data_IF_464151415121
#
_entry.id   IF_464151415121
#
_cell.length_a   1.000
_cell.length_b   1.000
_cell.length_c   1.000
_cell.angle_alpha   90.00
_cell.angle_beta   90.00
_cell.angle_gamma   90.00
#
_symmetry.space_group_name_H-M   'P 1'
#
loop_
_entity.id
_entity.type
_entity.pdbx_description
1 polymer ?
#
# COMPACT_ATOMS: atom_id res chain seq x y z
N UNK A 1 41.26 -25.79 -9.59
CA UNK A 1 40.45 -25.14 -10.01
C UNK A 1 39.95 -24.56 -8.47
N UNK A 2 40.44 -23.27 -8.30
CA UNK A 2 40.05 -22.73 -6.92
C UNK A 2 38.25 -21.95 -7.18
N UNK A 3 37.73 -22.16 -6.32
CA UNK A 3 36.64 -21.36 -5.99
C UNK A 3 36.01 -19.93 -6.26
N UNK A 4 36.19 -19.46 -7.53
CA UNK A 4 35.72 -18.41 -7.94
C UNK A 4 34.65 -17.76 -7.46
N UNK A 5 33.08 -18.38 -7.24
CA UNK A 5 32.03 -18.28 -7.53
C UNK A 5 31.55 -17.42 -6.08
N UNK A 6 32.36 -17.53 -5.09
CA UNK A 6 31.69 -17.09 -3.45
C UNK A 6 31.68 -15.56 -3.48
N UNK A 7 32.20 -14.66 -4.55
CA UNK A 7 33.30 -13.74 -4.21
C UNK A 7 32.14 -12.13 -3.96
N UNK A 8 31.07 -12.85 -4.42
CA UNK A 8 29.95 -11.26 -5.07
C UNK A 8 28.17 -11.86 -4.27
N UNK A 9 27.76 -13.02 -3.43
CA UNK A 9 26.36 -13.05 -3.07
C UNK A 9 26.38 -11.70 -1.80
N UNK A 10 25.57 -10.97 -1.97
CA UNK A 10 25.30 -10.24 -1.05
C UNK A 10 25.03 -10.39 1.00
N UNK A 11 25.65 -10.08 1.58
CA UNK A 11 25.01 -10.16 2.80
C UNK A 11 23.88 -11.17 3.32
N UNK A 12 22.68 -10.56 3.31
CA UNK A 12 21.64 -10.42 3.22
C UNK A 12 21.20 -11.54 2.78
N UNK A 13 21.75 -12.13 1.75
CA UNK A 13 21.43 -13.68 1.23
C UNK A 13 22.48 -14.49 2.09
N UNK A 14 23.34 -14.28 2.21
CA UNK A 14 24.75 -15.01 3.30
C UNK A 14 24.13 -14.91 4.53
N UNK A 15 23.30 -14.54 5.39
CA UNK A 15 22.68 -14.32 6.45
C UNK A 15 21.38 -15.03 6.37
N UNK A 16 20.54 -15.18 5.75
CA UNK A 16 19.35 -15.82 5.19
C UNK A 16 19.09 -16.90 5.99
N UNK A 17 18.11 -16.89 7.26
CA UNK A 17 17.69 -18.03 8.15
C UNK A 17 17.36 -19.05 6.85
N UNK A 18 17.76 -20.30 7.83
CA UNK A 18 17.42 -21.93 6.94
C UNK A 18 16.17 -22.14 7.63
N UNK A 19 16.03 -22.32 8.83
CA UNK A 19 15.23 -22.79 9.55
C UNK A 19 13.93 -21.99 10.41
N UNK A 20 13.16 -22.25 10.89
CA UNK A 20 12.21 -21.43 12.17
C UNK A 20 12.76 -21.36 13.45
N UNK A 21 13.60 -21.59 13.46
CA UNK A 21 14.51 -21.43 15.32
C UNK A 21 15.51 -20.42 15.04
N UNK A 22 15.99 -19.73 13.46
CA UNK A 22 16.61 -18.76 13.24
C UNK A 22 16.56 -17.98 12.61
N UNK A 23 14.55 -17.69 12.54
CA UNK A 23 13.63 -16.75 12.31
C UNK A 23 13.59 -16.02 13.64
N UNK A 24 13.91 -14.59 13.15
CA UNK A 24 13.61 -13.71 14.35
C UNK A 24 12.21 -13.32 13.96
N UNK A 25 11.72 -12.68 15.32
CA UNK A 25 10.29 -11.98 14.93
C UNK A 25 9.02 -12.89 14.93
N UNK A 26 7.76 -12.05 14.80
CA UNK A 26 6.52 -13.05 14.00
C UNK A 26 6.07 -13.50 14.82
N UNK A 27 6.43 -13.72 15.93
CA UNK A 27 6.25 -15.08 16.98
C UNK A 27 3.98 -15.27 17.20
N UNK A 28 3.54 -13.83 16.77
CA UNK A 28 2.24 -14.31 16.80
C UNK A 28 2.14 -15.79 15.10
N UNK A 29 3.00 -15.49 14.67
CA UNK A 29 2.94 -16.62 13.33
C UNK A 29 3.49 -17.40 13.64
N UNK A 30 4.97 -17.70 13.58
CA UNK A 30 5.75 -18.91 13.74
C UNK A 30 6.23 -19.46 15.27
N UNK A 31 5.70 -19.01 15.98
CA UNK A 31 5.68 -19.30 17.67
C UNK A 31 4.72 -20.73 17.76
N UNK A 32 5.74 -21.17 18.85
CA UNK A 32 5.11 -23.09 19.13
C UNK A 32 3.31 -23.06 19.38
N UNK A 33 3.21 -21.83 20.01
CA UNK A 33 1.31 -22.51 19.40
C UNK A 33 0.69 -21.89 18.16
N UNK A 34 1.11 -21.49 17.53
CA UNK A 34 0.75 -20.44 16.22
C UNK A 34 0.27 -21.89 14.88
N UNK A 35 -0.60 -20.95 14.49
CA UNK A 35 -1.45 -22.10 13.20
C UNK A 35 -0.52 -22.71 12.47
N UNK A 36 0.19 -21.23 12.19
CA UNK A 36 1.22 -21.56 10.84
C UNK A 36 2.71 -22.44 11.34
N UNK A 37 2.63 -22.60 12.44
CA UNK A 37 4.18 -23.83 13.30
C UNK A 37 3.40 -25.10 13.13
N UNK A 38 2.26 -25.15 13.23
CA UNK A 38 1.29 -26.21 13.40
C UNK A 38 1.53 -27.32 12.28
N UNK A 39 0.82 -26.43 10.92
CA UNK A 39 1.02 -27.13 9.73
C UNK A 39 2.00 -27.21 9.20
N UNK A 40 3.23 -26.39 9.54
CA UNK A 40 4.31 -26.90 8.80
C UNK A 40 4.63 -28.31 9.70
N UNK A 41 4.58 -28.19 10.63
CA UNK A 41 4.88 -29.09 11.67
C UNK A 41 4.20 -30.93 11.40
N UNK A 42 3.15 -30.36 10.84
CA UNK A 42 2.17 -31.63 10.48
C UNK A 42 2.10 -31.71 9.11
N UNK A 43 2.89 -31.03 7.99
CA UNK A 43 3.18 -30.95 6.69
C UNK A 43 1.74 -30.83 5.82
N UNK A 44 1.35 -30.18 6.37
CA UNK A 44 -0.13 -29.61 5.86
C UNK A 44 -0.32 -28.06 6.06
N UNK A 45 0.22 -27.73 4.55
CA UNK A 45 0.09 -26.05 4.44
C UNK A 45 -0.80 -25.65 3.58
N UNK A 46 -1.43 -24.49 4.09
CA UNK A 46 -3.01 -24.15 3.00
C UNK A 46 -1.91 -23.26 1.86
N UNK A 47 -2.25 -23.20 0.62
CA UNK A 47 -2.67 -21.48 0.05
C UNK A 47 -2.16 -20.90 1.20
N UNK A 48 -1.33 -19.63 0.90
CA UNK A 48 -1.38 -18.06 1.76
C UNK A 48 -0.72 -17.28 0.93
N UNK A 49 -1.50 -16.31 1.82
CA UNK A 49 -0.80 -14.81 1.35
C UNK A 49 0.09 -14.30 2.56
N UNK A 50 1.26 -13.65 1.92
CA UNK A 50 2.06 -13.27 3.05
C UNK A 50 1.92 -11.69 3.01
N UNK A 51 1.21 -11.23 3.62
CA UNK A 51 1.15 -9.44 3.51
C UNK A 51 1.98 -8.63 4.82
N UNK A 52 2.98 -7.88 4.55
CA UNK A 52 3.61 -7.33 5.62
C UNK A 52 4.77 -5.91 4.83
N UNK A 53 5.13 -5.65 5.94
CA UNK A 53 6.42 -4.33 5.18
C UNK A 53 7.19 -4.74 4.52
N UNK A 54 8.30 -4.14 3.55
CA UNK A 54 9.68 -4.45 3.33
C UNK A 54 10.64 -4.88 4.49
N UNK A 55 11.34 -6.24 4.02
CA UNK A 55 12.34 -6.54 5.31
C UNK A 55 11.17 -7.25 6.42
N UNK A 56 10.82 -7.77 6.62
CA UNK A 56 9.47 -8.14 7.46
C UNK A 56 9.96 -10.02 7.37
N UNK A 57 10.41 -10.40 6.20
CA UNK A 57 11.23 -11.88 6.13
C UNK A 57 9.92 -12.46 4.97
N UNK A 58 8.74 -12.33 4.62
CA UNK A 58 8.37 -12.88 3.23
C UNK A 58 9.18 -14.06 2.81
N UNK A 59 9.75 -13.59 2.37
CA UNK A 59 10.19 -14.10 1.09
C UNK A 59 11.23 -15.39 1.77
N UNK A 60 11.81 -14.94 2.89
CA UNK A 60 12.33 -15.88 3.82
C UNK A 60 11.58 -16.92 4.63
N UNK A 61 10.20 -16.55 4.44
CA UNK A 61 9.33 -17.64 5.86
C UNK A 61 8.78 -18.50 4.54
N UNK A 62 8.90 -17.86 3.22
CA UNK A 62 8.05 -18.96 2.29
C UNK A 62 9.43 -19.97 1.69
N UNK A 63 10.41 -19.45 2.06
CA UNK A 63 11.66 -20.66 1.86
C UNK A 63 11.75 -21.14 2.70
N UNK A 64 11.56 -20.91 4.00
CA UNK A 64 11.73 -22.29 5.51
C UNK A 64 10.46 -22.95 4.75
N UNK A 65 9.28 -22.81 4.69
CA UNK A 65 7.96 -23.34 5.27
C UNK A 65 8.66 -24.35 3.79
N UNK A 66 8.99 -24.15 2.83
CA UNK A 66 9.17 -25.35 1.46
C UNK A 66 10.45 -26.19 1.69
N UNK A 67 11.52 -25.79 2.68
CA UNK A 67 12.35 -26.54 3.46
C UNK A 67 12.05 -27.59 4.11
N UNK A 68 11.11 -26.80 5.38
CA UNK A 68 10.82 -28.07 6.00
C UNK A 68 9.63 -28.81 6.33
N UNK A 69 8.86 -28.49 4.62
CA UNK A 69 7.81 -29.28 4.01
C UNK A 69 8.34 -30.52 2.72
N UNK A 70 9.60 -30.29 3.00
CA UNK A 70 10.27 -31.14 1.39
C UNK A 70 9.83 -31.13 -0.01
N UNK A 71 9.15 -29.52 0.25
CA UNK A 71 8.87 -29.14 -0.89
C UNK A 71 9.34 -28.41 -2.35
N UNK A 72 9.22 -29.07 -3.65
CA UNK A 72 9.70 -27.91 -4.50
C UNK A 72 9.35 -26.74 -4.15
N UNK A 73 10.47 -25.65 -4.14
CA UNK A 73 10.35 -23.96 -4.00
C UNK A 73 10.53 -23.76 -5.20
N UNK A 74 9.60 -23.05 -6.19
CA UNK A 74 9.64 -22.18 -7.77
C UNK A 74 9.27 -20.97 -7.32
N UNK A 75 10.36 -19.84 -7.15
CA UNK A 75 9.75 -18.19 -7.06
C UNK A 75 9.67 -17.53 -8.59
N UNK A 76 8.91 -16.41 -8.47
CA UNK A 76 8.12 -16.01 -9.73
C UNK A 76 8.16 -14.58 -9.67
N UNK A 77 8.61 -13.85 -9.87
CA UNK A 77 8.39 -12.61 -9.43
C UNK A 77 7.15 -11.77 -10.61
N UNK A 78 6.21 -10.89 -9.96
CA UNK A 78 5.13 -10.72 -10.24
C UNK A 78 5.40 -9.75 -11.37
N UNK A 79 6.73 -8.66 -11.48
CA UNK A 79 7.14 -7.89 -11.80
C UNK A 79 8.12 -8.12 -13.38
N UNK A 80 8.92 -9.20 -13.43
CA UNK A 80 9.20 -9.87 -14.40
C UNK A 80 8.49 -10.72 -15.12
N UNK A 81 7.87 -11.69 -14.75
CA UNK A 81 7.08 -13.48 -15.06
C UNK A 81 5.29 -12.66 -15.50
N UNK A 82 5.54 -13.63 -16.42
CA UNK A 82 3.88 -13.49 -17.18
C UNK A 82 3.20 -14.93 -17.12
N UNK A 83 2.07 -14.79 -17.74
CA UNK A 83 1.30 -16.27 -17.99
C UNK A 83 2.60 -17.40 -18.77
N UNK A 84 3.00 -17.18 -19.49
CA UNK A 84 3.76 -18.57 -20.25
C UNK A 84 4.61 -19.11 -19.15
N UNK A 85 5.48 -17.81 -18.32
CA UNK A 85 6.33 -18.74 -17.18
C UNK A 85 5.83 -19.46 -15.92
N UNK A 86 3.94 -18.95 -15.39
CA UNK A 86 2.75 -19.65 -15.19
C UNK A 86 2.93 -20.71 -15.43
N UNK A 87 2.50 -21.32 -16.80
CA UNK A 87 1.60 -22.18 -17.85
C UNK A 87 3.17 -23.64 -17.67
N UNK A 88 4.42 -23.44 -18.04
CA UNK A 88 5.32 -23.25 -17.29
C UNK A 88 5.78 -24.33 -16.42
N UNK A 89 5.22 -23.42 -15.03
CA UNK A 89 5.66 -24.25 -14.28
C UNK A 89 4.77 -24.96 -13.67
N UNK A 90 3.63 -24.91 -14.05
CA UNK A 90 2.73 -25.78 -13.85
C UNK A 90 2.28 -26.98 -14.97
N UNK A 91 3.31 -27.33 -15.49
CA UNK A 91 3.45 -28.37 -16.78
C UNK A 91 4.47 -29.40 -15.45
N UNK A 92 5.83 -28.41 -15.05
CA UNK A 92 6.41 -28.81 -13.91
C UNK A 92 5.92 -29.47 -12.49
N UNK A 93 5.25 -28.75 -12.45
CA UNK A 93 4.77 -29.37 -11.07
C UNK A 93 3.31 -30.60 -11.05
N UNK A 94 3.05 -30.76 -11.89
CA UNK A 94 2.32 -31.81 -12.52
C UNK A 94 2.99 -33.16 -12.72
N UNK A 95 4.31 -32.78 -13.47
CA UNK A 95 4.77 -33.51 -13.62
C UNK A 95 5.84 -34.13 -12.11
N UNK A 96 6.20 -33.47 -11.46
CA UNK A 96 6.09 -33.48 -9.49
C UNK A 96 5.37 -33.87 -8.84
N UNK A 97 4.03 -34.04 -8.97
CA UNK A 97 2.85 -34.27 -8.70
C UNK A 97 3.07 -35.80 -8.59
N UNK A 98 2.96 -36.19 -10.27
CA UNK A 98 3.17 -37.65 -10.37
C UNK A 98 3.81 -38.49 -9.97
N UNK A 99 5.18 -37.65 -9.46
CA UNK A 99 6.52 -38.18 -8.54
C UNK A 99 6.56 -38.19 -7.20
N UNK A 100 5.13 -37.85 -6.65
CA UNK A 100 4.66 -38.05 -5.42
C UNK A 100 5.57 -36.24 -4.34
N UNK A 101 6.16 -35.63 -5.61
CA UNK A 101 6.68 -34.26 -4.99
C UNK A 101 5.16 -33.02 -5.10
N UNK A 102 5.49 -32.14 -4.19
CA UNK A 102 4.50 -30.97 -3.85
C UNK A 102 5.31 -29.89 -4.38
N UNK A 103 4.69 -29.31 -4.88
CA UNK A 103 5.24 -28.13 -5.27
C UNK A 103 5.05 -26.81 -4.43
N UNK A 104 5.58 -25.91 -4.32
CA UNK A 104 5.36 -24.52 -3.62
C UNK A 104 5.35 -23.40 -4.56
N UNK A 105 4.67 -22.74 -4.79
CA UNK A 105 4.78 -21.74 -5.83
C UNK A 105 4.93 -20.32 -5.11
N UNK A 106 5.86 -20.08 -4.93
CA UNK A 106 5.74 -18.46 -4.53
C UNK A 106 5.82 -17.70 -5.45
N UNK A 107 5.12 -16.30 -5.12
CA UNK A 107 4.94 -15.16 -6.06
C UNK A 107 5.47 -13.90 -5.18
N UNK A 108 6.55 -13.30 -5.84
CA UNK A 108 6.71 -12.15 -4.64
C UNK A 108 6.07 -10.65 -5.74
N UNK A 109 5.52 -10.01 -4.55
CA UNK A 109 4.69 -8.56 -5.21
C UNK A 109 3.38 -9.20 -6.12
N UNK A 110 2.57 -9.87 -5.29
CA UNK A 110 1.68 -10.62 -6.27
C UNK A 110 1.02 -9.74 -6.74
N UNK A 111 0.34 -8.40 -5.88
CA UNK A 111 -0.35 -7.25 -6.37
C UNK A 111 -0.26 -6.50 -7.58
N UNK A 112 1.11 -6.68 -8.32
CA UNK A 112 1.40 -6.20 -9.65
C UNK A 112 0.94 -7.30 -10.64
N UNK A 113 0.63 -8.18 -10.51
CA UNK A 113 -0.35 -8.91 -11.29
C UNK A 113 -1.64 -8.43 -11.77
N UNK A 114 -1.89 -8.25 -12.75
CA UNK A 114 -3.48 -8.20 -13.12
C UNK A 114 -4.70 -9.16 -12.52
N UNK A 115 -5.79 -9.27 -12.36
CA UNK A 115 -7.09 -9.59 -12.64
C UNK A 115 -6.67 -11.06 -13.15
N UNK A 116 -6.51 -11.19 -14.70
CA UNK A 116 -6.74 -12.15 -15.52
C UNK A 116 -5.22 -12.80 -15.25
N UNK A 117 -4.32 -12.41 -14.63
CA UNK A 117 -2.92 -13.27 -14.38
C UNK A 117 -3.82 -13.99 -13.04
N UNK A 118 -3.64 -12.96 -12.13
CA UNK A 118 -4.48 -13.78 -10.57
C UNK A 118 -5.30 -15.28 -10.77
N UNK A 119 -6.42 -14.65 -11.76
CA UNK A 119 -7.32 -15.59 -11.93
C UNK A 119 -6.47 -16.78 -12.91
N UNK A 120 -5.94 -16.82 -13.53
CA UNK A 120 -4.74 -18.10 -13.99
C UNK A 120 -4.43 -18.97 -13.10
N UNK A 121 -4.50 -18.83 -11.82
CA UNK A 121 -4.01 -19.52 -10.82
C UNK A 121 -4.29 -20.22 -9.82
N UNK A 122 -6.43 -20.07 -10.69
CA UNK A 122 -7.33 -20.67 -9.20
C UNK A 122 -7.27 -21.97 -9.35
N UNK A 123 -7.93 -22.51 -10.78
CA UNK A 123 -7.28 -24.19 -11.09
C UNK A 123 -6.37 -25.05 -10.85
N UNK A 124 -5.50 -24.47 -10.56
CA UNK A 124 -4.27 -25.08 -9.90
C UNK A 124 -4.11 -25.06 -8.80
N UNK A 125 -4.74 -23.97 -7.98
CA UNK A 125 -4.49 -23.60 -6.45
C UNK A 125 -5.58 -24.65 -6.06
N UNK A 126 -7.07 -24.74 -6.70
CA UNK A 126 -7.99 -25.62 -6.13
C UNK A 126 -8.13 -27.13 -6.17
N UNK A 127 -6.80 -27.22 -7.21
CA UNK A 127 -6.57 -28.74 -7.49
C UNK A 127 -5.35 -29.33 -6.69
N UNK A 128 -5.12 -28.13 -5.87
CA UNK A 128 -3.57 -28.94 -5.23
C UNK A 128 -2.56 -29.14 -6.18
N UNK A 129 -2.25 -28.69 -7.36
CA UNK A 129 -1.37 -28.92 -8.50
C UNK A 129 -0.10 -28.50 -7.74
N UNK A 130 -0.22 -26.85 -6.81
CA UNK A 130 0.63 -26.28 -6.53
C UNK A 130 0.02 -25.70 -5.01
N UNK A 131 1.41 -25.49 -4.39
CA UNK A 131 0.81 -24.84 -2.97
C UNK A 131 1.11 -23.34 -3.21
N UNK A 132 0.17 -22.40 -3.08
CA UNK A 132 0.59 -20.91 -3.48
C UNK A 132 1.38 -20.13 -2.18
N UNK A 133 2.04 -19.18 -2.46
CA UNK A 133 2.08 -18.43 -1.35
C UNK A 133 2.52 -17.45 -2.44
N UNK A 134 1.25 -16.17 -1.89
CA UNK A 134 1.78 -14.89 -2.82
C UNK A 134 2.23 -14.08 -1.31
N UNK A 135 3.51 -13.28 -1.64
CA UNK A 135 3.68 -12.25 -0.86
C UNK A 135 3.67 -10.85 -1.27
N UNK A 136 2.90 -10.24 -0.77
CA UNK A 136 2.68 -8.18 -1.41
C UNK A 136 2.91 -7.39 0.22
N UNK A 137 3.67 -6.15 -0.04
CA UNK A 137 3.52 -5.33 0.79
C UNK A 137 2.51 -4.50 0.89
N UNK A 138 0.92 -5.00 -0.21
CA UNK A 138 0.02 -4.08 -0.41
C UNK A 138 -1.05 -4.91 0.14
N UNK A 139 -2.13 -4.45 1.04
CA UNK A 139 -3.21 -4.50 1.56
C UNK A 139 -4.32 -5.40 0.21
N UNK A 140 -4.20 -6.50 0.68
CA UNK A 140 -4.33 -7.62 -0.19
C UNK A 140 -5.87 -7.68 -0.20
N UNK A 141 -7.01 -7.38 0.27
CA UNK A 141 -8.48 -7.09 0.20
C UNK A 141 -8.66 -5.77 -1.03
N UNK A 142 -7.51 -5.19 -1.50
CA UNK A 142 -7.78 -4.12 -2.30
C UNK A 142 -6.96 -4.96 -3.51
N UNK A 143 -5.96 -5.42 -3.73
CA UNK A 143 -4.80 -5.86 -4.70
C UNK A 143 -4.86 -6.98 -5.26
N UNK A 144 -5.48 -8.23 -4.32
CA UNK A 144 -5.98 -9.41 -4.54
C UNK A 144 -7.13 -9.51 -4.89
N UNK A 145 -7.49 -10.71 -5.91
CA UNK A 145 -8.82 -11.10 -6.37
C UNK A 145 -9.36 -11.69 -5.48
N UNK A 146 -11.22 -11.90 -4.88
CA UNK A 146 -11.71 -11.72 -3.78
C UNK A 146 -11.88 -13.64 -3.81
N UNK A 147 -11.65 -14.10 -5.09
CA UNK A 147 -11.41 -15.50 -5.65
C UNK A 147 -10.58 -16.50 -5.34
N UNK A 148 -9.23 -15.70 -5.04
CA UNK A 148 -7.73 -15.90 -4.72
C UNK A 148 -7.80 -15.95 -2.96
N UNK A 149 -8.04 -14.87 -2.60
CA UNK A 149 -8.40 -14.49 -1.10
C UNK A 149 -9.17 -15.42 -0.33
N UNK A 150 -10.21 -15.86 -0.86
CA UNK A 150 -11.05 -17.02 -0.56
C UNK A 150 -11.07 -18.40 -0.35
N UNK A 151 -9.78 -18.79 -1.10
CA UNK A 151 -8.86 -20.03 -1.03
C UNK A 151 -7.45 -20.27 -1.03
N UNK A 152 -6.78 -18.78 -0.13
CA UNK A 152 -5.42 -18.92 0.45
C UNK A 152 -5.64 -17.90 1.68
N UNK A 153 -4.83 -18.23 3.01
CA UNK A 153 -5.18 -17.80 4.08
C UNK A 153 -3.99 -16.50 4.46
N UNK A 154 -4.71 -15.38 4.66
CA UNK A 154 -3.89 -14.15 4.93
C UNK A 154 -3.09 -14.37 6.51
N UNK A 155 -1.95 -14.12 5.71
CA UNK A 155 -0.98 -13.87 7.67
C UNK A 155 -0.15 -12.29 7.46
N UNK A 156 -0.25 -11.66 8.27
CA UNK A 156 0.31 -10.73 8.46
C UNK A 156 1.43 -10.44 9.30
N UNK A 157 2.40 -10.33 8.48
CA UNK A 157 4.10 -10.15 9.35
C UNK A 157 3.89 -8.30 9.79
N UNK A 158 4.65 -8.27 10.73
CA UNK A 158 4.89 -7.16 11.45
C UNK A 158 5.98 -6.83 11.24
N UNK A 159 6.33 -5.09 11.54
CA UNK A 159 7.78 -4.99 11.73
C UNK A 159 8.16 -5.54 12.48
N UNK A 160 9.87 -5.81 12.65
CA UNK A 160 10.80 -6.26 13.83
C UNK A 160 10.91 -4.93 14.43
N UNK A 161 11.11 -5.29 15.97
CA UNK A 161 11.48 -4.78 16.48
C UNK A 161 12.45 -4.42 16.83
N UNK A 162 13.71 -3.18 16.93
CA UNK A 162 14.59 -3.21 17.83
C UNK A 162 15.65 -4.02 18.10
N UNK A 163 15.19 -4.94 19.04
CA UNK A 163 15.32 -6.12 19.78
C UNK A 163 15.72 -6.96 18.47
N UNK A 164 14.87 -7.29 17.84
CA UNK A 164 14.89 -8.31 16.76
C UNK A 164 16.01 -7.87 15.64
N UNK A 165 15.73 -7.14 15.20
CA UNK A 165 16.70 -5.80 14.26
C UNK A 165 18.30 -6.40 14.99
N UNK A 166 18.41 -6.26 16.11
CA UNK A 166 19.68 -6.30 16.65
C UNK A 166 19.62 -7.27 16.80
N UNK A 167 19.10 -8.77 16.99
CA UNK A 167 19.83 -9.80 17.01
C UNK A 167 19.86 -10.78 15.51
N UNK A 168 18.96 -9.80 14.53
CA UNK A 168 19.55 -10.28 12.97
C UNK A 168 20.84 -9.50 12.82
N UNK A 169 21.15 -8.65 12.75
CA UNK A 169 22.74 -7.71 12.77
C UNK A 169 23.59 -8.67 13.78
N UNK A 170 23.45 -8.96 15.07
CA UNK A 170 24.84 -10.07 15.55
C UNK A 170 24.61 -11.40 15.23
N UNK A 171 23.25 -11.84 14.27
CA UNK A 171 24.03 -12.88 13.60
C UNK A 171 24.80 -12.59 11.77
N UNK A 172 24.45 -11.39 11.18
CA UNK A 172 25.12 -11.11 10.00
C UNK A 172 26.38 -10.72 10.55
N UNK A 173 26.71 -10.53 11.78
CA UNK A 173 28.54 -9.59 12.51
C UNK A 173 28.93 -11.47 11.98
N UNK A 174 28.38 -12.27 12.62
CA UNK A 174 28.70 -13.41 12.99
C UNK A 174 29.62 -14.10 11.48
N UNK A 175 29.26 -14.00 10.57
CA UNK A 175 29.34 -14.44 9.14
C UNK A 175 30.68 -13.05 8.60
N UNK A 176 30.69 -11.98 9.34
CA UNK A 176 31.65 -11.24 8.64
C UNK A 176 32.94 -11.40 9.13
N UNK A 177 34.07 -11.62 8.65
CA UNK A 177 35.16 -11.76 9.62
C UNK A 177 35.88 -10.54 9.82
N UNK A 178 36.15 -10.08 10.79
CA UNK A 178 37.18 -9.17 11.80
C UNK A 178 36.29 -8.16 11.86
N UNK A 179 35.24 -7.70 11.50
CA UNK A 179 34.32 -6.51 11.86
C UNK A 179 34.15 -6.24 13.58
N UNK A 180 34.09 -5.48 13.92
CA UNK A 180 33.98 -4.81 15.41
C UNK A 180 32.48 -3.83 15.63
N UNK A 181 31.59 -4.05 16.40
CA UNK A 181 30.33 -3.24 15.94
C UNK A 181 30.11 -2.97 17.84
N UNK A 182 30.00 -1.79 17.94
CA UNK A 182 29.82 -1.60 19.88
C UNK A 182 27.76 -2.06 19.43
N UNK A 183 27.47 -1.79 20.91
CA UNK A 183 26.09 -1.99 21.44
C UNK A 183 25.20 -0.50 20.73
N UNK A 184 25.85 0.21 20.66
CA UNK A 184 25.69 1.93 20.80
C UNK A 184 24.80 1.83 19.31
N UNK A 185 26.37 1.53 18.68
CA UNK A 185 26.45 1.58 16.83
C UNK A 185 25.04 0.44 16.38
N UNK A 186 25.74 -0.60 17.16
CA UNK A 186 23.68 -1.67 16.67
C UNK A 186 22.63 -1.09 16.65
N UNK A 187 22.29 -0.50 17.94
CA UNK A 187 20.88 -0.10 18.14
C UNK A 187 20.46 1.11 17.38
N UNK A 188 21.97 1.74 16.89
CA UNK A 188 21.48 3.21 15.46
C UNK A 188 21.09 2.42 14.33
N UNK A 189 21.79 1.25 13.75
CA UNK A 189 21.53 0.50 12.82
C UNK A 189 20.01 0.24 13.03
N UNK A 190 19.94 -0.69 13.76
CA UNK A 190 18.53 -0.79 14.10
C UNK A 190 16.98 0.30 14.41
N UNK A 191 17.29 1.08 14.73
CA UNK A 191 16.44 2.44 14.88
C UNK A 191 16.10 2.71 13.32
N UNK A 192 17.52 3.07 12.83
CA UNK A 192 17.61 3.66 11.42
C UNK A 192 16.73 2.79 10.23
N UNK A 193 16.63 1.36 10.64
CA UNK A 193 16.20 0.46 9.83
C UNK A 193 14.22 0.76 9.85
N UNK A 194 14.09 1.26 11.02
CA UNK A 194 12.91 0.96 10.85
C UNK A 194 11.82 -0.16 10.46
N UNK A 195 12.70 -1.25 11.35
CA UNK A 195 11.99 -2.56 11.10
C UNK A 195 12.00 -3.12 9.80
N UNK A 196 13.06 -3.18 9.52
CA UNK A 196 13.64 -3.25 7.86
C UNK A 196 14.81 -3.91 8.29
N UNK A 197 15.10 -5.62 8.49
CA UNK A 197 15.79 -6.44 7.98
C UNK A 197 17.01 -6.43 6.84
N UNK A 198 16.23 -6.32 6.17
CA UNK A 198 17.16 -6.05 4.80
C UNK A 198 18.04 -4.68 4.46
N UNK A 199 17.33 -3.55 5.23
CA UNK A 199 18.04 -2.22 5.17
C UNK A 199 19.23 -2.47 6.45
N UNK A 200 18.82 -2.85 7.55
CA UNK A 200 19.80 -2.92 8.38
C UNK A 200 20.91 -4.00 7.89
N UNK A 201 20.82 -4.94 7.43
CA UNK A 201 21.78 -5.74 6.90
C UNK A 201 22.43 -5.05 5.91
N UNK A 202 22.42 -4.35 4.77
CA UNK A 202 22.51 -3.84 3.45
C UNK A 202 23.57 -2.50 4.06
N UNK A 203 23.31 -1.84 5.31
CA UNK A 203 23.71 -0.94 5.64
C UNK A 203 24.68 -1.65 6.56
N UNK A 204 25.47 -2.71 7.45
CA UNK A 204 26.00 -2.99 8.03
C UNK A 204 26.99 -3.56 6.88
N UNK A 205 26.60 -3.80 5.75
CA UNK A 205 27.52 -4.47 4.59
C UNK A 205 28.07 -3.74 4.09
N UNK A 206 27.29 -2.32 3.74
CA UNK A 206 28.24 -1.21 3.12
C UNK A 206 29.30 -0.38 4.57
N UNK A 207 29.17 -0.29 5.24
CA UNK A 207 29.68 -0.11 6.52
C UNK A 207 31.00 -0.47 6.42
N UNK A 208 30.91 -2.03 6.74
CA UNK A 208 31.98 -3.20 6.85
C UNK A 208 33.14 -3.44 5.48
N UNK A 209 32.60 -2.48 4.12
CA UNK A 209 33.42 -2.59 3.11
C UNK A 209 34.19 -1.38 2.96
N UNK A 210 33.78 -0.03 4.04
CA UNK A 210 34.80 0.61 4.60
C UNK A 210 35.87 0.94 5.48
N UNK A 211 35.09 -0.32 6.47
CA UNK A 211 35.71 -0.17 7.49
C UNK A 211 35.83 -0.52 8.78
N UNK A 212 36.49 -2.20 9.11
CA UNK A 212 36.73 -3.37 10.38
C UNK A 212 35.98 -2.91 11.77
N UNK A 213 36.05 -1.65 11.96
CA UNK A 213 35.34 -1.11 13.48
C UNK A 213 34.36 -0.10 12.79
N UNK A 214 33.06 -0.34 12.85
CA UNK A 214 31.93 -0.01 12.49
C UNK A 214 31.48 1.38 13.49
N UNK A 215 31.58 2.48 13.28
CA UNK A 215 31.26 3.68 14.38
C UNK A 215 29.71 4.51 13.71
N UNK A 216 29.07 4.89 15.20
CA UNK A 216 27.87 5.80 14.59
C UNK A 216 28.17 6.65 13.65
N UNK A 217 29.09 7.02 13.35
CA UNK A 217 29.65 8.21 12.06
C UNK A 217 29.93 7.99 11.30
N UNK A 218 30.52 6.71 11.03
CA UNK A 218 30.23 5.74 9.46
C UNK A 218 28.54 5.56 9.52
N UNK A 219 28.03 4.81 10.05
CA UNK A 219 26.70 4.79 9.92
C UNK A 219 26.12 5.83 9.14
N UNK A 220 26.14 6.56 9.93
CA UNK A 220 25.43 8.45 9.74
C UNK A 220 25.49 8.64 8.19
N UNK A 221 27.42 8.68 8.02
CA UNK A 221 27.54 8.90 6.53
C UNK A 221 27.69 8.14 5.27
N UNK A 222 27.33 6.50 6.06
CA UNK A 222 26.86 5.66 4.48
C UNK A 222 25.45 6.40 4.38
N UNK A 223 24.43 6.00 5.36
CA UNK A 223 23.22 6.43 5.09
C UNK A 223 22.97 7.74 4.62
N UNK A 224 23.58 9.01 4.84
CA UNK A 224 23.37 10.42 3.93
C UNK A 224 23.48 10.05 2.63
N UNK A 225 24.06 9.15 2.01
CA UNK A 225 24.29 8.83 0.43
C UNK A 225 23.28 7.61 0.15
N UNK A 226 22.47 7.31 1.16
CA UNK A 226 21.39 6.62 1.01
C UNK A 226 20.21 7.56 1.51
N UNK A 227 19.15 8.15 0.34
CA UNK A 227 18.05 8.22 0.56
C UNK A 227 17.23 8.08 1.42
N UNK A 228 16.48 8.42 2.58
CA UNK A 228 15.14 8.03 3.36
C UNK A 228 14.10 7.25 2.63
N UNK A 229 14.40 5.71 2.28
CA UNK A 229 13.62 5.22 1.61
C UNK A 229 12.18 5.20 1.71
N UNK A 230 11.60 6.24 1.33
CA UNK A 230 10.05 6.19 1.36
C UNK A 230 9.79 5.43 0.48
N UNK A 231 8.88 4.17 0.50
CA UNK A 231 7.90 3.79 -0.13
C UNK A 231 6.86 4.16 -0.64
N UNK A 232 6.79 4.75 -2.23
CA UNK A 232 6.20 5.76 -2.83
C UNK A 232 4.90 4.92 -2.86
N UNK A 233 4.52 3.86 -3.14
CA UNK A 233 3.77 2.84 -3.35
C UNK A 233 3.22 2.36 -2.04
N UNK A 234 3.70 1.87 -1.00
CA UNK A 234 3.61 0.73 -0.31
C UNK A 234 2.42 0.97 0.54
N UNK A 235 2.24 0.64 1.76
CA UNK A 235 1.27 0.72 3.11
C UNK A 235 1.72 2.19 3.86
N UNK A 236 2.96 2.60 3.82
CA UNK A 236 3.36 3.76 4.52
C UNK A 236 3.00 4.90 4.17
N UNK A 237 3.04 5.09 2.67
CA UNK A 237 2.69 5.97 2.00
C UNK A 237 0.87 6.14 1.87
N UNK A 238 0.37 5.42 2.33
CA UNK A 238 -1.25 5.45 2.46
C UNK A 238 -1.36 6.20 3.89
N UNK A 239 -0.61 5.61 4.61
CA UNK A 239 -0.16 5.82 6.22
C UNK A 239 -0.12 7.53 6.71
N UNK A 240 0.79 8.03 6.02
CA UNK A 240 1.35 8.93 6.25
C UNK A 240 -0.03 10.56 5.61
N UNK A 241 -0.38 10.13 4.33
CA UNK A 241 -0.98 10.72 3.51
C UNK A 241 -2.39 10.64 4.28
N UNK A 242 -2.82 10.21 4.76
CA UNK A 242 -3.81 9.52 6.01
C UNK A 242 -3.47 10.48 7.37
N UNK A 243 -2.61 10.11 8.25
CA UNK A 243 -1.88 10.91 9.32
C UNK A 243 -1.77 12.62 8.83
N UNK A 244 -1.04 13.20 7.78
CA UNK A 244 -1.49 14.63 7.37
C UNK A 244 -3.03 14.67 7.32
N UNK A 245 -4.15 13.51 7.18
CA UNK A 245 -5.42 14.28 6.46
C UNK A 245 -6.13 14.67 8.24
N UNK A 246 -5.77 13.54 8.30
CA UNK A 246 -6.42 13.06 9.74
C UNK A 246 -5.86 14.66 10.90
N UNK A 247 -4.78 15.03 10.93
CA UNK A 247 -4.19 16.16 11.31
C UNK A 247 -5.37 17.51 11.03
N UNK A 248 -5.15 17.87 9.78
CA UNK A 248 -5.89 18.69 9.19
C UNK A 248 -7.01 18.83 9.36
N UNK A 249 -7.79 17.38 9.20
CA UNK A 249 -9.22 17.32 9.73
C UNK A 249 -8.73 17.80 11.42
N UNK A 250 -8.86 17.34 12.49
CA UNK A 250 -8.20 17.47 14.21
C UNK A 250 -8.03 19.14 14.40
N UNK A 251 -7.92 19.93 12.83
CA UNK A 251 -6.58 21.40 13.62
C UNK A 251 -5.72 21.49 13.94
N UNK A 252 -5.22 20.06 14.08
CA UNK A 252 -3.98 19.74 14.49
C UNK A 252 -2.55 20.86 13.68
N UNK A 253 -2.45 21.93 12.82
CA UNK A 253 -1.68 22.58 12.44
C UNK A 253 0.18 21.78 12.53
N UNK A 254 0.19 21.66 14.17
CA UNK A 254 2.07 21.31 13.97
C UNK A 254 2.11 19.54 13.41
N UNK A 255 0.95 19.00 14.11
CA UNK A 255 0.72 17.40 13.27
C UNK A 255 0.92 17.26 11.85
N UNK A 256 0.45 18.39 11.55
CA UNK A 256 -0.07 18.59 9.74
C UNK A 256 1.35 18.69 9.23
N UNK A 257 2.21 19.95 9.50
CA UNK A 257 3.47 20.10 9.33
C UNK A 257 3.91 19.33 8.95
N UNK A 258 4.44 18.53 9.97
CA UNK A 258 5.51 17.41 10.64
C UNK A 258 5.00 16.40 9.27
N UNK A 259 3.42 15.98 9.14
CA UNK A 259 3.35 14.64 8.56
C UNK A 259 3.81 14.80 6.70
N UNK A 260 3.72 16.51 6.06
CA UNK A 260 4.31 16.78 5.09
C UNK A 260 5.29 16.95 4.98
N UNK A 261 6.36 17.43 5.86
CA UNK A 261 7.82 17.53 6.23
C UNK A 261 8.32 15.90 5.89
N UNK A 262 7.88 14.99 6.75
CA UNK A 262 8.34 13.87 6.00
C UNK A 262 7.82 13.14 4.99
N UNK A 263 6.78 13.51 4.71
CA UNK A 263 6.25 13.17 2.97
C UNK A 263 7.83 13.64 2.04
N UNK A 264 7.50 14.90 1.99
CA UNK A 264 8.54 15.78 1.32
C UNK A 264 10.24 14.96 1.41
N UNK A 265 10.52 15.08 2.63
CA UNK A 265 12.14 14.37 2.92
C UNK A 265 12.07 12.87 2.57
N UNK A 266 10.99 12.83 2.57
CA UNK A 266 10.98 10.87 1.91
C UNK A 266 10.71 11.01 0.52
N UNK A 267 10.81 12.01 -0.09
CA UNK A 267 11.01 11.90 -1.27
C UNK A 267 9.06 11.95 -2.39
N UNK A 268 7.96 12.18 -1.70
CA UNK A 268 6.95 11.87 -2.18
C UNK A 268 7.05 13.30 -3.06
N UNK A 269 5.98 12.94 -4.05
CA UNK A 269 5.76 13.63 -5.36
C UNK A 269 4.52 14.82 -5.05
N UNK A 270 5.33 16.31 -4.78
CA UNK A 270 4.62 17.55 -4.39
C UNK A 270 3.62 17.69 -5.18
N UNK A 271 3.29 17.08 -6.31
CA UNK A 271 2.01 17.24 -7.24
C UNK A 271 0.79 16.17 -6.56
N UNK A 272 1.36 15.32 -6.11
CA UNK A 272 0.51 14.22 -5.50
C UNK A 272 -0.05 14.73 -4.53
N UNK A 273 0.83 15.44 -3.20
CA UNK A 273 0.59 15.88 -2.03
C UNK A 273 -0.44 17.32 -2.08
N UNK A 274 -0.26 17.57 -3.08
CA UNK A 274 -0.86 19.24 -3.98
C UNK A 274 -2.81 18.82 -4.25
N UNK A 275 -2.48 17.80 -5.45
CA UNK A 275 -4.06 16.91 -5.40
C UNK A 275 -4.16 16.74 -4.67
N UNK A 276 -4.11 15.89 -3.23
CA UNK A 276 -5.04 15.36 -2.05
C UNK A 276 -4.98 16.65 -1.03
N UNK A 277 -4.88 17.25 -1.78
CA UNK A 277 -5.04 19.06 -0.70
C UNK A 277 -5.76 19.93 -1.51
N UNK A 278 -6.55 19.60 -2.65
CA UNK A 278 -7.51 19.72 -2.92
C UNK A 278 -8.56 19.16 -3.00
N UNK A 279 -8.41 17.71 -2.81
CA UNK A 279 -9.80 17.20 -2.57
C UNK A 279 -10.03 17.44 -1.07
N UNK A 280 -8.95 17.63 -0.20
CA UNK A 280 -9.52 17.87 1.12
C UNK A 280 -10.22 19.17 1.15
N UNK A 281 -9.76 20.36 0.84
CA UNK A 281 -10.65 21.08 0.49
C UNK A 281 -12.18 21.53 0.18
N UNK A 282 -12.08 20.69 -0.62
CA UNK A 282 -13.71 20.11 -1.06
C UNK A 282 -14.78 19.00 -0.51
N UNK A 283 -13.88 17.83 -0.31
CA UNK A 283 -14.38 17.17 1.42
C UNK A 283 -14.29 17.10 2.64
N UNK A 284 -13.40 18.02 3.25
CA UNK A 284 -13.43 18.62 4.46
C UNK A 284 -13.34 19.99 4.89
N UNK A 285 -13.22 20.66 3.83
CA UNK A 285 -13.70 22.41 4.65
C UNK A 285 -14.92 22.53 3.43
N UNK A 286 -15.68 21.90 2.68
CA UNK A 286 -16.50 22.35 1.91
C UNK A 286 -17.00 23.82 1.58
N UNK A 287 -18.17 24.26 2.41
CA UNK A 287 -19.06 25.16 1.75
C UNK A 287 -18.37 26.15 3.35
N UNK A 288 -17.68 25.52 4.68
CA UNK A 288 -17.45 26.36 5.57
C UNK A 288 -16.33 27.58 4.87
N UNK A 289 -15.17 27.61 3.99
CA UNK A 289 -14.49 28.18 3.43
C UNK A 289 -13.86 27.91 2.09
N UNK A 290 -14.71 28.74 0.99
CA UNK A 290 -14.42 28.58 -0.15
C UNK A 290 -13.07 28.98 -0.84
N UNK A 291 -12.19 29.83 0.19
CA UNK A 291 -10.78 30.53 -0.05
C UNK A 291 -10.03 28.97 -0.45
N UNK A 292 -10.30 27.94 0.90
CA UNK A 292 -9.59 26.95 0.76
C UNK A 292 -9.18 26.24 -0.10
N UNK A 293 -9.97 25.84 -1.63
CA UNK A 293 -10.22 25.55 -2.90
C UNK A 293 -9.44 25.78 -4.00
N UNK A 294 -9.72 27.91 -4.10
CA UNK A 294 -8.70 28.60 -4.28
C UNK A 294 -7.26 28.36 -4.07
N UNK A 295 -6.95 28.48 -2.41
CA UNK A 295 -5.45 28.29 -2.42
C UNK A 295 -5.16 26.85 -2.38
N UNK A 296 -5.98 25.71 -2.39
CA UNK A 296 -5.48 24.13 -3.10
C UNK A 296 -4.54 24.47 -4.80
N UNK A 297 -5.69 25.06 -5.25
CA UNK A 297 -5.58 24.84 -6.51
C UNK A 297 -4.45 25.83 -7.07
N UNK A 298 -3.99 27.49 -6.53
CA UNK A 298 -2.88 28.21 -6.65
C UNK A 298 -1.60 27.40 -6.30
N UNK A 299 -1.67 26.65 -4.95
CA UNK A 299 -0.72 26.05 -4.75
C UNK A 299 -0.20 24.64 -5.38
N UNK A 300 -1.13 23.79 -5.77
CA UNK A 300 -1.29 22.55 -7.39
C UNK A 300 -0.41 23.48 -8.27
N UNK A 301 -0.61 24.71 -8.73
CA UNK A 301 -0.21 25.05 -10.09
C UNK A 301 1.24 25.61 -9.61
N UNK A 302 1.40 26.23 -8.37
CA UNK A 302 3.02 26.56 -7.82
C UNK A 302 4.01 25.51 -7.64
N UNK A 303 3.52 23.96 -7.58
CA UNK A 303 4.46 22.98 -6.87
C UNK A 303 4.63 22.76 -8.53
N UNK A 304 3.54 23.21 -9.78
CA UNK A 304 3.90 22.10 -11.24
C UNK A 304 5.08 23.41 -11.72
N UNK A 305 5.21 24.63 -11.04
CA UNK A 305 5.82 25.61 -11.72
C UNK A 305 7.54 25.66 -11.05
N UNK A 306 7.58 25.58 -9.98
CA UNK A 306 8.62 25.85 -9.34
C UNK A 306 9.37 24.48 -8.97
N UNK A 307 8.61 23.29 -8.60
CA UNK A 307 8.94 21.77 -7.93
C UNK A 307 9.95 21.97 -6.56
N UNK A 308 10.83 21.10 -6.65
CA UNK A 308 11.11 20.63 -5.34
C UNK A 308 12.57 21.72 -5.27
N UNK A 309 12.86 22.30 -4.38
CA UNK A 309 12.38 22.32 -2.68
C UNK A 309 11.74 23.75 -2.67
N UNK A 310 11.79 24.71 -3.32
CA UNK A 310 11.12 25.87 -3.73
C UNK A 310 9.53 25.63 -3.12
N UNK A 311 8.57 24.36 -4.05
CA UNK A 311 7.22 24.52 -3.36
C UNK A 311 6.99 24.36 -1.54
N UNK A 312 7.83 23.78 -1.25
CA UNK A 312 7.69 22.97 -0.08
C UNK A 312 6.81 24.15 1.13
N UNK A 313 6.90 25.52 0.61
CA UNK A 313 6.85 26.54 1.83
C UNK A 313 5.23 26.96 1.27
N UNK A 314 4.77 26.44 -0.01
CA UNK A 314 3.84 27.11 -0.60
C UNK A 314 2.72 25.58 -0.17
N UNK A 315 2.48 24.16 0.13
CA UNK A 315 1.99 23.39 0.63
C UNK A 315 2.03 23.36 2.04
N UNK A 316 3.40 24.10 2.84
CA UNK A 316 3.05 24.01 4.01
C UNK A 316 2.29 24.96 4.67
N UNK A 317 2.19 26.19 3.69
CA UNK A 317 1.12 27.49 3.97
C UNK A 317 -0.63 27.11 3.36
N UNK A 318 -0.94 26.19 2.74
CA UNK A 318 -1.67 25.03 2.33
C UNK A 318 -1.90 24.40 3.56
N UNK A 319 -1.81 23.25 4.05
CA UNK A 319 -1.68 22.48 5.03
C UNK A 319 -1.99 23.24 6.35
N UNK A 320 -1.44 24.51 6.77
CA UNK A 320 -1.39 25.38 8.16
C UNK A 320 -3.10 25.94 7.63
N UNK A 321 -3.29 26.45 7.04
CA UNK A 321 -4.76 27.09 6.43
C UNK A 321 -5.79 26.23 6.40
N UNK A 322 -5.38 25.15 5.76
CA UNK A 322 -6.22 23.92 6.12
C UNK A 322 -6.70 23.47 7.47
N UNK A 323 -5.91 22.80 8.34
CA UNK A 323 -5.63 22.83 9.29
C UNK A 323 -6.59 23.38 10.15
N UNK A 324 -6.48 24.88 9.80
CA UNK A 324 -7.44 26.32 10.79
C UNK A 324 -8.41 26.40 10.38
N UNK A 325 -8.96 25.93 9.19
CA UNK A 325 -10.34 25.77 8.50
C UNK A 325 -11.10 25.37 9.43
N UNK A 326 -12.43 25.95 9.57
CA UNK A 326 -13.40 25.38 9.90
C UNK A 326 -13.70 24.41 8.85
N UNK A 327 -14.68 23.38 9.16
CA UNK A 327 -14.78 22.04 8.60
C UNK A 327 -16.48 22.25 8.30
N UNK A 328 -16.45 21.40 6.77
CA UNK A 328 -18.21 21.12 6.24
C UNK A 328 -18.45 20.00 5.66
N UNK A 329 -18.28 19.21 6.11
CA UNK A 329 -18.47 18.07 5.02
C UNK A 329 -20.01 17.93 4.36
N UNK A 330 -20.97 18.71 4.27
CA UNK A 330 -22.11 18.89 4.04
C UNK A 330 -22.17 18.57 2.20
N UNK A 331 -21.44 19.21 1.45
CA UNK A 331 -21.36 19.09 0.06
C UNK A 331 -20.96 17.39 -0.40
N UNK A 332 -19.68 16.92 0.70
CA UNK A 332 -19.77 15.24 0.40
C UNK A 332 -20.97 14.37 0.23
N UNK A 333 -21.60 14.98 1.52
CA UNK A 333 -22.60 13.91 2.33
C UNK A 333 -23.71 13.83 1.99
N UNK A 334 -24.28 15.11 0.66
CA UNK A 334 -25.14 15.63 -0.51
C UNK A 334 -24.58 14.52 -1.38
N UNK A 335 -23.47 14.49 -2.13
CA UNK A 335 -23.86 13.82 -3.11
C UNK A 335 -23.68 12.49 -3.09
N UNK A 336 -22.85 11.68 -1.83
CA UNK A 336 -22.87 10.44 -1.65
C UNK A 336 -24.50 9.94 -1.01
N UNK A 337 -25.74 11.04 -1.12
CA UNK A 337 -26.86 10.19 -0.67
C UNK A 337 -26.96 10.40 -2.32
N UNK A 338 -27.28 11.48 -2.68
CA UNK A 338 -27.94 11.30 -4.16
C UNK A 338 -27.52 10.27 -4.58
N UNK A 339 -26.03 9.91 -4.89
CA UNK A 339 -25.56 8.60 -5.79
C UNK A 339 -25.88 7.40 -5.27
N UNK A 340 -26.61 7.27 -4.07
CA UNK A 340 -27.41 6.10 -3.53
C UNK A 340 -28.50 5.92 -3.91
N UNK A 341 -29.25 6.95 -4.15
CA UNK A 341 -30.81 7.03 -4.93
C UNK A 341 -30.49 6.85 -6.80
N UNK A 342 -29.58 7.25 -6.89
CA UNK A 342 -29.37 6.93 -8.47
C UNK A 342 -28.90 5.67 -8.23
N UNK A 343 -28.34 5.01 -7.54
CA UNK A 343 -27.70 3.33 -7.45
C UNK A 343 -29.47 2.97 -7.37
N UNK A 344 -30.05 3.06 -6.32
CA UNK A 344 -31.31 2.46 -5.79
C UNK A 344 -31.99 2.55 -6.98
N UNK A 345 -32.52 3.87 -7.52
CA UNK A 345 -33.87 3.80 -8.35
C UNK A 345 -33.64 3.63 -9.90
N UNK A 346 -32.48 4.10 -10.31
CA UNK A 346 -31.53 3.93 -11.46
C UNK A 346 -32.19 5.24 -12.35
N UNK A 347 -32.59 5.13 -13.79
CA UNK A 347 -32.78 5.88 -14.61
C UNK A 347 -34.24 7.09 -14.88
N UNK A 348 -34.61 7.23 -13.47
CA UNK A 348 -35.71 8.19 -12.97
C UNK A 348 -35.92 9.33 -14.47
N UNK A 349 -37.24 9.66 -15.24
CA UNK A 349 -37.30 10.49 -15.95
C UNK A 349 -37.08 11.44 -15.20
N UNK A 350 -36.91 12.44 -16.13
CA UNK A 350 -36.93 14.20 -15.53
C UNK A 350 -38.23 14.29 -15.78
N UNK A 351 -38.60 15.22 -14.44
CA UNK A 351 -40.52 15.52 -14.83
C UNK A 351 -40.71 16.76 -16.29
N UNK A 352 -41.84 16.25 -16.63
CA UNK A 352 -41.84 16.77 -18.04
C UNK A 352 -41.50 18.33 -17.97
N UNK A 353 -42.32 19.01 -17.50
CA UNK A 353 -42.39 20.74 -16.95
C UNK A 353 -40.91 21.11 -17.01
N UNK A 354 -39.81 20.40 -16.47
CA UNK A 354 -38.45 20.97 -16.64
C UNK A 354 -37.12 20.47 -17.81
N UNK A 355 -38.33 19.91 -18.73
CA UNK A 355 -37.37 19.25 -19.89
C UNK A 355 -37.34 20.63 -20.83
N UNK A 356 -36.63 20.88 -21.76
CA UNK A 356 -36.33 21.44 -22.61
C UNK A 356 -37.14 20.86 -24.10
N UNK A 357 -38.22 22.10 -24.53
CA UNK A 357 -38.90 21.83 -25.85
C UNK A 357 -38.52 22.40 -26.57
N UNK A 358 -37.42 22.16 -27.74
CA UNK A 358 -37.10 22.93 -28.77
C UNK A 358 -37.98 22.48 -30.22
N UNK A 359 -38.34 21.67 -30.15
CA UNK A 359 -39.39 20.73 -31.19
C UNK A 359 -40.72 21.26 -31.27
N UNK A 360 -41.37 21.10 -32.14
CA UNK A 360 -43.33 21.67 -32.04
C UNK A 360 -43.76 19.84 -31.50
N UNK A 361 -42.95 18.57 -31.75
CA UNK A 361 -43.29 17.50 -31.68
C UNK A 361 -43.20 17.33 -29.68
N UNK A 362 -42.19 17.96 -29.34
CA UNK A 362 -41.62 18.23 -27.77
C UNK A 362 -43.04 18.53 -27.15
N UNK A 363 -43.34 20.05 -27.20
CA UNK A 363 -44.34 20.57 -27.33
C UNK A 363 -45.65 20.34 -26.76
N UNK A 364 -46.09 19.41 -27.90
CA UNK A 364 -47.29 18.68 -28.48
C UNK A 364 -47.37 17.27 -26.82
N UNK A 365 -46.14 16.97 -26.15
CA UNK A 365 -45.78 15.82 -25.84
C UNK A 365 -45.96 16.16 -24.11
N UNK A 366 -45.94 17.80 -24.04
CA UNK A 366 -46.14 18.19 -22.63
C UNK A 366 -44.90 18.85 -22.25
N UNK A 367 -43.56 18.79 -22.52
CA UNK A 367 -42.19 19.23 -22.31
C UNK A 367 -42.09 21.07 -22.01
N UNK A 368 -41.88 20.97 -20.49
CA UNK A 368 -41.70 22.55 -20.97
C UNK A 368 -42.98 23.40 -20.19
N UNK A 369 -44.15 22.60 -20.45
CA UNK A 369 -45.60 22.84 -19.93
C UNK A 369 -45.63 23.04 -18.58
N UNK A 370 -45.48 24.32 -17.98
CA UNK A 370 -45.95 25.03 -16.24
C UNK A 370 -44.95 25.47 -15.91
N UNK A 371 -43.35 25.44 -16.34
CA UNK A 371 -41.93 26.17 -15.59
C UNK A 371 -42.12 27.11 -15.59
N UNK A 372 -42.42 27.02 -14.59
CA UNK A 372 -41.83 28.84 -14.00
C UNK A 372 -40.49 29.43 -13.79
N UNK A 373 -40.11 30.21 -14.67
CA UNK A 373 -39.14 30.94 -15.01
C UNK A 373 -38.33 31.89 -13.45
N UNK A 374 -38.08 30.82 -12.46
CA UNK A 374 -37.55 31.26 -11.40
C UNK A 374 -37.27 32.74 -11.02
N UNK A 375 -36.49 33.43 -11.73
CA UNK A 375 -35.96 35.10 -11.50
C UNK A 375 -36.73 35.71 -12.11
N UNK A 376 -38.16 35.96 -12.58
CA UNK A 376 -39.20 36.21 -13.35
C UNK A 376 -40.51 35.87 -12.40
N UNK A 377 -40.95 35.13 -11.99
CA UNK A 377 -42.25 33.81 -11.27
C UNK A 377 -41.95 33.26 -10.08
N UNK A 378 -42.90 32.87 -9.32
CA UNK A 378 -43.02 32.46 -8.01
C UNK A 378 -42.47 30.92 -7.81
N UNK A 379 -41.61 30.46 -8.42
CA UNK A 379 -41.21 29.08 -8.40
C UNK A 379 -41.10 28.27 -6.81
N UNK A 380 -41.79 28.75 -5.64
CA UNK A 380 -41.58 28.12 -4.29
C UNK A 380 -42.22 27.02 -4.47
N UNK A 381 -43.71 26.54 -5.04
CA UNK A 381 -43.98 25.48 -5.31
C UNK A 381 -43.49 24.56 -6.09
N UNK A 382 -42.65 24.86 -7.37
CA UNK A 382 -41.70 23.78 -8.47
C UNK A 382 -41.67 22.72 -7.91
N UNK A 383 -41.22 21.88 -8.25
CA UNK A 383 -40.80 20.20 -7.83
C UNK A 383 -39.96 20.14 -8.66
N UNK A 384 -38.37 19.61 -8.39
CA UNK A 384 -37.53 19.48 -9.39
C UNK A 384 -37.22 17.78 -9.39
N UNK A 385 -37.37 17.41 -8.58
CA UNK A 385 -37.23 15.31 -8.76
C UNK A 385 -37.92 14.91 -8.79
N UNK A 386 -37.64 14.17 -9.50
CA UNK A 386 -38.74 13.19 -10.24
C UNK A 386 -39.83 12.59 -8.75
N UNK A 387 -40.94 12.05 -9.09
CA UNK A 387 -42.32 11.59 -8.09
C UNK A 387 -41.70 10.72 -7.21
N UNK A 388 -40.93 9.40 -7.61
CA UNK A 388 -40.61 8.73 -6.70
C UNK A 388 -39.21 9.06 -5.56
N UNK A 389 -38.92 10.23 -5.96
CA UNK A 389 -37.96 10.93 -4.71
C UNK A 389 -38.23 12.49 -4.13
N UNK A 390 -38.82 12.68 -4.48
CA UNK A 390 -39.53 14.15 -4.32
C UNK A 390 -39.17 14.32 -3.19
N UNK A 391 -39.55 13.66 -2.15
CA UNK A 391 -39.41 13.73 -0.55
C UNK A 391 -38.04 13.91 -0.10
N UNK A 392 -37.22 13.14 -0.93
CA UNK A 392 -35.61 12.89 -0.59
C UNK A 392 -35.68 14.19 -0.29
N UNK A 393 -34.50 14.64 0.79
CA UNK A 393 -33.04 15.75 1.18
C UNK A 393 -32.02 15.28 0.91
N UNK A 394 -31.15 16.18 0.60
CA UNK A 394 -29.39 15.58 0.48
C UNK A 394 -28.63 16.73 1.14
N UNK A 395 -29.48 17.71 1.62
CA UNK A 395 -28.98 18.86 2.43
C UNK A 395 -29.53 19.17 3.89
#
# INVERSE_FOLDING_TARGET
MGNKDTMNVPLAEKVRPENLSEFFGQEDLVGKKSYLRRAIENDNIPSMILWGPPGSGKTTLARIIAKETKSEFIQLSAVASGKKDLMRIIGEARDGQARGKRTILFIDEIHRWNKSQQDALLPYVENGIITLIGATTENPSFEVIGALVSRARVFVLKRLSDEEIEAVLKRAIGKLKGIRVDKKTLKLIAGLSNGDARMAINTLEACSGQSNKITPDLVRQVLQKTHLLYDKTGEEHYNIISALHKSMRGGDANAAVYWLARMLEGGEDPIYIARRLVRFASEDIGLANNTALILADAVFDACHKLGVPECNVHLAQCVIYMAKSKKDVTAYLAYNRAQKDVEKYGNLPVPPHIRNAPTKLMRELGYGEGYKYTPLEDSSEQEYLPEEIKKHKYL
#
